data_IF_079514665575
#
_entry.id   IF_079514665575
#
_cell.length_a   1.000
_cell.length_b   1.000
_cell.length_c   1.000
_cell.angle_alpha   90.00
_cell.angle_beta   90.00
_cell.angle_gamma   90.00
#
_symmetry.space_group_name_H-M   'P 1'
#
loop_
_entity.id
_entity.type
_entity.pdbx_description
1 polymer ?
#
# COMPACT_ATOMS: atom_id res chain seq x y z
N UNK A 1 -4.88 38.84 -13.75
CA UNK A 1 -5.60 38.53 -12.42
C UNK A 1 -4.49 36.91 -12.57
N UNK A 2 -3.70 36.26 -12.20
CA UNK A 2 -3.20 34.61 -12.17
C UNK A 2 -3.57 34.22 -11.50
N UNK A 3 -4.40 33.09 -12.26
CA UNK A 3 -5.19 32.10 -11.97
C UNK A 3 -4.02 31.16 -11.58
N UNK A 4 -3.81 30.97 -10.12
CA UNK A 4 -3.02 30.24 -9.16
C UNK A 4 -3.19 29.07 -8.64
N UNK A 5 -4.61 28.33 -9.00
CA UNK A 5 -5.78 27.50 -8.72
C UNK A 5 -5.38 26.25 -9.83
N UNK A 6 -4.15 26.36 -11.13
CA UNK A 6 -4.09 25.56 -12.09
C UNK A 6 -2.46 24.69 -12.12
N UNK A 7 -1.76 24.48 -10.12
CA UNK A 7 -0.73 23.60 -10.62
C UNK A 7 -1.09 22.25 -10.49
N UNK A 8 -1.14 21.11 -11.48
CA UNK A 8 -1.43 19.88 -10.97
C UNK A 8 -0.11 19.09 -11.56
N UNK A 9 -0.08 18.40 -10.58
CA UNK A 9 0.88 17.12 -11.00
C UNK A 9 1.22 16.37 -12.59
N UNK A 10 1.97 16.11 -13.05
CA UNK A 10 2.35 15.96 -14.41
C UNK A 10 2.41 14.33 -14.08
N UNK A 11 1.96 13.93 -15.60
CA UNK A 11 2.02 12.16 -15.44
C UNK A 11 3.06 11.38 -14.82
N UNK A 12 4.24 12.48 -15.15
CA UNK A 12 5.80 11.54 -14.78
C UNK A 12 6.51 12.48 -13.43
N UNK A 13 5.34 13.25 -13.04
CA UNK A 13 6.40 14.06 -11.64
C UNK A 13 5.84 13.33 -10.57
N UNK A 14 6.70 13.28 -9.86
CA UNK A 14 6.56 12.24 -8.55
C UNK A 14 6.06 13.18 -7.43
N UNK A 15 5.54 12.73 -6.66
CA UNK A 15 4.51 13.65 -5.60
C UNK A 15 5.79 14.71 -4.91
N UNK A 16 6.53 14.91 -4.21
CA UNK A 16 7.76 15.36 -3.74
C UNK A 16 8.33 16.17 -4.78
N UNK A 17 8.03 16.15 -5.67
CA UNK A 17 8.45 17.28 -7.10
C UNK A 17 7.46 18.31 -6.91
N UNK A 18 6.53 17.99 -7.31
CA UNK A 18 5.53 18.41 -6.94
C UNK A 18 4.71 19.44 -5.67
N UNK A 19 5.41 18.70 -4.78
CA UNK A 19 4.92 20.02 -3.22
C UNK A 19 6.25 20.67 -3.07
N UNK A 20 7.68 20.49 -3.80
CA UNK A 20 8.40 21.21 -4.09
C UNK A 20 8.25 22.26 -5.13
N UNK A 21 7.40 22.31 -6.15
CA UNK A 21 6.91 22.84 -6.88
C UNK A 21 5.74 24.26 -5.79
N UNK A 22 5.21 23.61 -5.46
CA UNK A 22 3.85 24.29 -4.66
C UNK A 22 4.48 24.94 -3.60
N UNK A 23 5.83 24.45 -3.31
CA UNK A 23 6.30 25.31 -1.95
C UNK A 23 7.20 26.47 -2.83
N UNK A 24 8.10 26.49 -3.58
CA UNK A 24 8.72 27.36 -4.65
C UNK A 24 7.75 28.74 -5.22
N UNK A 25 6.46 27.89 -5.58
CA UNK A 25 5.43 29.13 -6.49
C UNK A 25 4.72 29.99 -5.26
N UNK A 26 4.48 29.07 -4.16
CA UNK A 26 3.49 29.53 -2.87
C UNK A 26 4.02 30.41 -1.76
N UNK A 27 5.80 30.38 -1.88
CA UNK A 27 6.48 30.76 -0.75
C UNK A 27 6.62 32.81 -1.28
N UNK A 28 6.19 32.69 -2.30
CA UNK A 28 6.68 34.08 -3.04
C UNK A 28 5.16 35.00 -2.93
N UNK A 29 4.06 34.01 -2.72
CA UNK A 29 2.61 34.19 -2.77
C UNK A 29 2.16 34.55 -1.13
N UNK A 30 3.08 34.48 -0.10
CA UNK A 30 2.38 34.32 1.78
C UNK A 30 1.30 33.27 1.62
N UNK A 31 1.21 32.31 1.21
CA UNK A 31 0.25 31.43 1.53
C UNK A 31 1.10 30.38 2.88
N UNK A 32 0.14 30.54 3.19
CA UNK A 32 0.10 29.15 4.64
C UNK A 32 0.36 28.18 4.22
N UNK A 33 1.07 27.25 4.90
CA UNK A 33 1.30 25.74 4.64
C UNK A 33 -0.07 24.87 4.73
N UNK A 34 -0.81 25.23 5.42
CA UNK A 34 -2.01 24.64 5.08
C UNK A 34 -2.89 24.97 4.11
N UNK A 35 -2.63 25.99 3.52
CA UNK A 35 -3.33 26.35 1.94
C UNK A 35 -2.24 25.90 1.04
N UNK A 36 -0.61 25.52 0.82
CA UNK A 36 -0.48 24.82 0.75
C UNK A 36 -0.55 23.62 0.31
N UNK A 37 -0.61 22.93 1.66
CA UNK A 37 -0.91 21.33 1.71
C UNK A 37 -2.66 21.74 1.13
N UNK A 38 -3.87 22.46 1.03
CA UNK A 38 -4.92 22.03 0.26
C UNK A 38 -4.72 21.93 -1.28
N UNK A 39 -4.02 22.95 -1.64
CA UNK A 39 -3.38 22.87 -2.74
C UNK A 39 -2.77 21.87 -3.67
N UNK A 40 -1.73 20.72 -2.88
CA UNK A 40 -0.87 19.79 -3.30
C UNK A 40 -2.11 18.59 -3.54
N UNK A 41 -2.85 18.53 -2.24
CA UNK A 41 -4.08 17.30 -2.00
C UNK A 41 -5.01 17.49 -3.53
N UNK A 42 -5.53 18.88 -3.98
CA UNK A 42 -6.08 19.33 -4.82
C UNK A 42 -5.16 19.22 -6.22
N UNK A 43 -4.55 19.19 -6.08
CA UNK A 43 -3.64 18.89 -7.68
C UNK A 43 -2.66 17.97 -7.57
N UNK A 44 -2.35 17.22 -7.01
CA UNK A 44 -2.18 15.84 -7.30
C UNK A 44 -3.16 14.95 -8.02
N UNK A 45 -2.20 14.09 -8.93
CA UNK A 45 -3.06 13.27 -9.69
C UNK A 45 -4.59 12.97 -8.88
N UNK A 46 -5.22 12.00 -9.84
CA UNK A 46 -6.27 11.25 -8.90
C UNK A 46 -5.52 9.72 -8.37
N UNK A 47 -4.87 9.01 -9.16
CA UNK A 47 -4.38 7.23 -8.22
C UNK A 47 -3.58 8.17 -6.91
N UNK A 48 -3.00 9.25 -6.38
CA UNK A 48 -2.25 9.67 -5.97
C UNK A 48 -3.22 10.66 -4.61
N UNK A 49 -4.14 11.04 -4.91
CA UNK A 49 -5.24 11.50 -4.09
C UNK A 49 -5.87 10.63 -3.78
N UNK A 50 -6.23 9.29 -4.15
CA UNK A 50 -7.16 8.36 -3.20
C UNK A 50 -5.74 7.59 -2.39
N UNK A 51 -4.90 7.80 -2.72
CA UNK A 51 -3.87 7.04 -1.65
C UNK A 51 -3.39 8.22 -0.54
N UNK A 52 -3.40 9.20 -0.73
CA UNK A 52 -3.78 10.45 0.35
C UNK A 52 -4.96 10.12 1.40
N UNK A 53 -6.11 9.72 0.46
CA UNK A 53 -7.46 9.65 1.52
C UNK A 53 -7.03 8.48 2.46
N UNK A 54 -6.49 7.04 1.87
CA UNK A 54 -5.85 5.78 2.38
C UNK A 54 -5.24 5.89 3.40
N UNK A 55 -4.26 7.14 3.59
CA UNK A 55 -2.85 7.19 3.91
C UNK A 55 -3.70 8.12 5.14
N UNK A 56 -4.38 8.99 5.42
CA UNK A 56 -5.23 9.57 6.05
C UNK A 56 -4.75 11.43 6.12
N UNK A 57 -5.61 12.14 4.85
CA UNK A 57 -5.19 13.78 4.68
C UNK A 57 -5.17 14.56 5.95
N UNK A 58 -5.30 14.15 7.21
CA UNK A 58 -5.28 15.17 8.49
C UNK A 58 -3.67 14.76 9.27
N UNK A 59 -3.09 13.58 8.51
CA UNK A 59 -1.70 13.72 8.78
C UNK A 59 -0.47 14.90 8.50
N UNK A 60 0.51 15.73 8.93
CA UNK A 60 1.22 16.05 8.34
C UNK A 60 1.82 15.53 6.87
N UNK A 61 2.44 16.99 6.46
CA UNK A 61 2.33 16.86 4.61
C UNK A 61 4.08 16.08 4.86
N UNK A 62 4.32 16.07 5.70
CA UNK A 62 5.37 15.21 5.41
C UNK A 62 5.78 13.58 5.30
N UNK A 63 4.87 13.21 6.79
CA UNK A 63 4.59 12.02 6.78
C UNK A 63 3.35 11.58 5.16
N UNK A 64 2.65 12.13 4.48
CA UNK A 64 2.08 12.19 3.45
C UNK A 64 3.23 11.48 2.59
N UNK A 65 4.17 12.47 1.82
CA UNK A 65 5.15 12.16 1.36
C UNK A 65 5.55 11.32 1.48
N UNK A 66 6.25 10.84 3.05
CA UNK A 66 7.14 9.79 2.94
C UNK A 66 6.30 8.68 2.79
N UNK A 67 5.42 8.17 2.51
CA UNK A 67 4.56 7.37 2.36
C UNK A 67 4.12 7.10 0.69
N UNK A 68 3.79 8.24 0.34
CA UNK A 68 3.89 8.14 -1.15
C UNK A 68 5.04 7.57 -1.56
N UNK A 69 6.11 8.32 -1.07
CA UNK A 69 7.63 7.76 -1.90
C UNK A 69 7.92 6.36 -1.87
N UNK A 70 6.92 5.84 -1.04
CA UNK A 70 7.11 4.15 -0.86
C UNK A 70 6.14 3.68 -1.59
N UNK A 71 5.14 3.98 -2.42
CA UNK A 71 3.78 3.67 -3.18
C UNK A 71 4.61 4.02 -4.83
N UNK A 72 4.97 5.14 -5.23
CA UNK A 72 5.30 5.82 -6.16
C UNK A 72 6.52 4.93 -6.72
N UNK A 73 7.41 4.31 -5.37
CA UNK A 73 8.62 3.01 -5.58
C UNK A 73 7.85 1.96 -6.55
N UNK A 74 6.85 1.33 -5.22
CA UNK A 74 6.18 0.03 -5.86
C UNK A 74 5.83 0.28 -6.80
N UNK A 75 5.46 1.35 -7.16
CA UNK A 75 4.13 1.38 -8.61
C UNK A 75 5.07 1.42 -9.88
N UNK A 76 6.52 1.74 -9.63
CA UNK A 76 7.31 1.50 -10.76
C UNK A 76 7.17 2.63 -11.51
N UNK A 77 6.89 3.88 -11.07
CA UNK A 77 6.12 5.23 -11.63
C UNK A 77 7.56 5.79 -11.88
N UNK A 78 8.31 5.83 -10.75
CA UNK A 78 9.83 6.37 -10.64
C UNK A 78 10.68 5.19 -11.42
N UNK A 79 11.31 5.41 -12.34
CA UNK A 79 12.97 4.59 -12.79
C UNK A 79 13.98 4.87 -11.38
N UNK A 80 14.82 4.88 -11.28
CA UNK A 80 16.08 4.62 -10.45
C UNK A 80 16.08 6.27 -10.03
N UNK A 81 15.66 6.75 -8.74
CA UNK A 81 15.36 8.17 -8.37
C UNK A 81 16.71 8.43 -8.59
N UNK A 82 16.45 10.10 -8.81
CA UNK A 82 17.88 11.22 -8.83
C UNK A 82 17.49 11.57 -7.59
N UNK A 83 18.17 11.10 -6.52
CA UNK A 83 19.10 11.06 -5.43
C UNK A 83 18.99 13.21 -5.08
N UNK A 84 18.03 13.35 -4.16
CA UNK A 84 17.50 14.00 -3.52
C UNK A 84 18.61 14.18 -2.15
N UNK A 85 19.96 14.71 -2.49
CA UNK A 85 21.43 15.19 -1.57
C UNK A 85 21.13 16.69 -1.81
N UNK A 86 20.21 17.23 -1.47
CA UNK A 86 20.32 18.89 -1.17
C UNK A 86 19.07 19.35 -1.03
N UNK A 87 18.64 19.23 0.32
CA UNK A 87 17.84 19.74 1.34
C UNK A 87 18.56 19.99 3.06
N UNK A 88 19.79 20.97 3.18
CA UNK A 88 19.72 20.89 4.73
C UNK A 88 19.47 22.28 5.26
N UNK A 89 17.92 21.98 5.83
CA UNK A 89 17.79 23.02 7.40
C UNK A 89 18.11 22.59 8.77
N UNK A 90 19.14 23.15 9.48
CA UNK A 90 19.76 23.10 10.36
C UNK A 90 18.95 22.34 11.17
N UNK A 91 19.09 21.80 12.82
CA UNK A 91 18.25 21.09 13.02
C UNK A 91 18.24 21.94 14.50
N UNK A 92 17.08 22.76 15.42
CA UNK A 92 17.46 22.85 16.60
C UNK A 92 17.66 21.58 17.49
N UNK A 93 18.79 22.21 18.50
CA UNK A 93 19.00 20.49 19.25
C UNK A 93 17.16 20.41 19.95
N UNK A 94 16.13 19.64 19.90
CA UNK A 94 16.02 19.09 21.28
C UNK A 94 15.98 17.44 21.68
N UNK A 95 16.84 17.45 22.49
CA UNK A 95 17.17 16.55 23.35
C UNK A 95 15.72 15.50 23.50
N UNK A 96 15.78 14.37 23.13
CA UNK A 96 14.28 13.71 23.94
C UNK A 96 14.85 12.30 23.84
N UNK A 97 14.84 11.47 24.84
CA UNK A 97 14.91 10.69 25.31
C UNK A 97 13.80 9.84 24.69
N UNK A 98 14.12 8.63 23.61
CA UNK A 98 13.07 7.90 23.36
C UNK A 98 13.92 6.13 23.98
N UNK A 99 13.16 5.65 24.49
CA UNK A 99 13.27 4.14 24.43
C UNK A 99 13.74 3.41 23.21
N UNK A 100 14.86 3.16 23.19
CA UNK A 100 15.14 1.98 22.00
C UNK A 100 14.37 1.31 21.55
N UNK A 101 13.83 1.63 20.34
CA UNK A 101 13.08 0.68 19.80
C UNK A 101 13.61 -1.08 18.50
N UNK A 102 13.40 -1.74 19.46
CA UNK A 102 14.01 -2.96 19.18
C UNK A 102 13.77 -3.02 17.57
N UNK A 103 14.66 -2.20 16.57
CA UNK A 103 15.01 -2.26 15.00
C UNK A 103 14.24 -3.82 15.04
N UNK A 104 13.24 -4.33 14.53
CA UNK A 104 12.67 -5.01 13.47
C UNK A 104 13.43 -4.89 12.15
N UNK A 105 14.38 -5.38 12.18
CA UNK A 105 14.94 -5.37 10.73
C UNK A 105 13.86 -5.60 9.40
N UNK A 106 14.18 -4.59 8.44
CA UNK A 106 13.02 -4.90 7.34
C UNK A 106 13.25 -6.32 6.61
N UNK A 107 14.50 -6.76 6.62
CA UNK A 107 15.05 -8.40 6.37
C UNK A 107 13.80 -9.53 7.44
N UNK A 108 14.04 -9.02 8.52
CA UNK A 108 13.10 -9.88 9.09
C UNK A 108 12.31 -10.11 8.74
N UNK A 109 11.17 -8.88 8.56
CA UNK A 109 9.61 -8.33 8.62
C UNK A 109 9.34 -9.13 7.04
N UNK A 110 10.63 -8.80 6.13
CA UNK A 110 10.41 -9.58 4.50
C UNK A 110 10.50 -11.06 4.54
N UNK A 111 11.23 -12.04 5.57
CA UNK A 111 11.19 -12.95 5.82
C UNK A 111 10.30 -13.52 6.47
N UNK A 112 9.65 -13.01 7.45
CA UNK A 112 8.55 -13.55 8.24
C UNK A 112 7.43 -13.98 7.31
N UNK A 113 6.82 -12.83 6.35
CA UNK A 113 5.95 -12.86 4.98
C UNK A 113 6.32 -13.98 4.39
N UNK A 114 7.55 -14.40 3.95
CA UNK A 114 7.77 -15.40 2.97
C UNK A 114 6.97 -16.48 4.02
N UNK A 115 7.52 -16.95 5.03
CA UNK A 115 7.81 -17.89 5.95
C UNK A 115 6.17 -18.55 5.92
N UNK A 116 5.50 -17.04 6.41
CA UNK A 116 3.78 -17.41 6.59
C UNK A 116 3.43 -17.53 5.61
N UNK A 117 4.24 -17.25 4.12
CA UNK A 117 3.33 -17.68 2.76
C UNK A 117 3.61 -18.90 2.40
N UNK A 118 4.59 -19.52 2.61
CA UNK A 118 5.04 -20.54 2.32
C UNK A 118 3.98 -22.11 3.05
N UNK A 119 4.04 -21.35 4.72
CA UNK A 119 3.19 -22.09 5.33
C UNK A 119 1.46 -22.22 5.07
N UNK A 120 1.02 -21.07 4.54
CA UNK A 120 -0.34 -21.20 4.28
C UNK A 120 -0.67 -21.72 2.82
N UNK A 121 0.50 -21.62 2.00
CA UNK A 121 0.36 -22.71 0.91
C UNK A 121 0.31 -23.99 0.84
N UNK A 122 1.08 -24.32 1.82
CA UNK A 122 1.52 -25.94 2.52
C UNK A 122 0.18 -26.32 2.62
N UNK A 123 -0.83 -25.69 4.04
CA UNK A 123 -1.76 -25.95 4.40
C UNK A 123 -3.36 -26.38 3.57
N UNK A 124 -2.82 -25.27 2.34
CA UNK A 124 -3.78 -24.68 1.61
C UNK A 124 -3.95 -26.17 0.18
N UNK A 125 -2.56 -26.96 0.27
CA UNK A 125 -2.42 -27.91 -0.37
C UNK A 125 -3.12 -29.12 0.59
N UNK A 126 -2.93 -29.19 1.30
CA UNK A 126 -2.80 -30.54 2.57
C UNK A 126 -4.45 -30.57 2.38
N UNK A 127 -5.20 -29.55 2.82
CA UNK A 127 -7.04 -29.06 2.74
C UNK A 127 -7.29 -29.33 1.43
N UNK A 128 -6.59 -28.94 0.23
CA UNK A 128 -7.57 -29.69 -1.18
C UNK A 128 -7.12 -31.17 -1.28
N UNK A 129 -6.27 -31.63 -0.86
CA UNK A 129 -6.29 -32.73 -1.01
C UNK A 129 -7.05 -34.13 0.27
N UNK A 130 -7.57 -33.28 1.57
CA UNK A 130 -8.35 -33.67 2.19
C UNK A 130 -9.99 -33.37 1.48
N UNK A 131 -9.95 -32.50 1.01
CA UNK A 131 -11.19 -32.23 0.08
C UNK A 131 -11.65 -33.10 -0.77
N UNK A 132 -10.41 -33.28 -1.60
CA UNK A 132 -10.59 -34.04 -2.72
C UNK A 132 -10.96 -35.89 -2.10
N UNK A 133 -10.41 -35.97 -1.38
CA UNK A 133 -10.25 -37.49 -0.47
C UNK A 133 -11.68 -37.57 -0.04
N UNK A 134 -12.43 -36.73 0.55
CA UNK A 134 -13.59 -36.71 1.12
C UNK A 134 -14.89 -36.64 0.30
N UNK A 135 -14.31 -36.12 -1.14
CA UNK A 135 -15.35 -35.87 -1.85
C UNK A 135 -15.50 -37.53 -2.58
N UNK A 136 -14.35 -38.03 -2.85
CA UNK A 136 -14.03 -39.44 -3.42
C UNK A 136 -14.74 -40.67 -2.47
N UNK A 137 -14.70 -40.58 -1.36
CA UNK A 137 -16.01 -41.17 0.18
C UNK A 137 -16.97 -40.64 -0.27
N UNK A 138 -17.67 -39.97 -0.18
CA UNK A 138 -18.98 -39.60 -0.43
C UNK A 138 -19.38 -40.26 -1.77
N UNK A 139 -18.75 -39.97 -2.92
CA UNK A 139 -19.19 -40.75 -4.20
C UNK A 139 -19.36 -42.28 -4.08
N UNK A 140 -18.24 -42.73 -3.46
CA UNK A 140 -18.26 -44.42 -3.27
C UNK A 140 -19.51 -44.40 -2.41
N UNK A 141 -19.85 -43.79 -1.33
CA UNK A 141 -20.62 -43.96 -0.78
C UNK A 141 -22.03 -44.09 -0.96
N UNK A 142 -22.60 -42.91 -2.07
CA UNK A 142 -23.71 -43.05 -2.77
C UNK A 142 -23.81 -44.24 -4.05
N UNK A 143 -23.08 -45.04 -4.29
CA UNK A 143 -23.19 -46.44 -5.14
C UNK A 143 -23.23 -47.74 -4.35
N UNK A 144 -24.23 -47.33 -2.82
CA UNK A 144 -24.32 -48.72 -2.32
C UNK A 144 -25.55 -49.75 -3.51
N UNK A 145 -25.66 -50.41 -3.90
CA UNK A 145 -26.91 -50.87 -5.22
C UNK A 145 -27.88 -50.82 -4.50
N UNK A 146 -29.50 -49.94 -5.22
CA UNK A 146 -30.80 -50.50 -4.54
C UNK A 146 -31.07 -51.89 -4.41
N UNK A 147 -31.46 -51.65 -3.07
CA UNK A 147 -32.07 -54.01 -2.68
C UNK A 147 -32.89 -53.87 -3.84
N UNK A 148 -32.44 -54.75 -5.04
CA UNK A 148 -33.39 -55.61 -5.86
C UNK A 148 -34.64 -55.94 -5.40
N UNK A 149 -36.06 -55.12 -5.77
CA UNK A 149 -37.07 -55.34 -5.46
C UNK A 149 -37.42 -56.97 -6.68
N UNK A 150 -37.89 -57.98 -5.31
CA UNK A 150 -37.79 -58.91 -5.99
C UNK A 150 -39.32 -59.17 -6.55
N UNK A 151 -39.68 -59.23 -7.90
CA UNK A 151 -40.88 -59.36 -7.99
C UNK A 151 -41.40 -60.71 -7.68
N UNK A 152 -42.79 -60.92 -7.22
CA UNK A 152 -43.14 -61.94 -6.73
C UNK A 152 -44.70 -62.28 -8.02
N UNK A 153 -43.58 -63.90 -8.49
CA UNK A 153 -44.30 -64.80 -9.17
C UNK A 153 -45.71 -65.16 -9.16
N UNK A 154 -46.90 -64.65 -10.15
CA UNK A 154 -48.03 -65.09 -9.89
C UNK A 154 -48.28 -65.42 -11.35
#
# INVERSE_FOLDING_TARGET
MLEIGTLKQEAHESSSSFWAKIQKYEDHLGYTDKQKKTHFISGVRVDIRDEIFRIGQHRPINEILDSLADIELRQGLLGPSPSYHSYTPTPPAISNNAPQQQGISLADIQKTFQDALAQQKTENQALLKKVTELQSQMAQQVQIPAPQTVEPVR
#
